data_IF_893463812130
#
_entry.id   IF_893463812130
#
_cell.length_a   1.000
_cell.length_b   1.000
_cell.length_c   1.000
_cell.angle_alpha   90.00
_cell.angle_beta   90.00
_cell.angle_gamma   90.00
#
_symmetry.space_group_name_H-M   'P 1'
#
loop_
_entity.id
_entity.type
_entity.pdbx_description
1 polymer ?
#
# COMPACT_ATOMS: atom_id res chain seq x y z
N UNK A 1 2.23 -2.79 14.18
CA UNK A 1 0.80 -2.81 14.41
C UNK A 1 0.49 -2.84 15.87
N UNK A 2 1.05 -3.93 16.44
CA UNK A 2 0.89 -3.98 18.24
C UNK A 2 0.54 -3.35 19.06
N UNK A 3 1.70 -2.00 19.02
CA UNK A 3 2.03 -1.56 19.95
C UNK A 3 0.80 -0.21 19.39
N UNK A 4 0.29 -0.17 18.75
CA UNK A 4 -1.11 0.74 18.51
C UNK A 4 -1.79 0.48 18.75
N UNK A 5 -2.14 -1.35 18.26
CA UNK A 5 -3.52 -1.71 19.04
C UNK A 5 -3.82 -1.35 20.23
N UNK A 6 -2.64 -1.58 21.21
CA UNK A 6 -2.84 -1.48 22.40
C UNK A 6 -2.90 -0.49 22.85
N UNK A 7 -1.93 0.79 22.36
CA UNK A 7 -2.73 2.41 23.04
C UNK A 7 -4.08 2.78 22.38
N UNK A 8 -4.52 1.68 21.60
CA UNK A 8 -6.30 2.08 21.56
C UNK A 8 -6.87 1.11 22.44
N UNK A 9 -6.46 0.82 22.57
CA UNK A 9 -7.36 -0.26 23.58
C UNK A 9 -6.98 0.38 25.29
N UNK A 10 -6.17 0.59 25.52
CA UNK A 10 -5.42 1.11 26.74
C UNK A 10 -6.34 2.72 26.93
N UNK A 11 -6.52 3.66 25.66
CA UNK A 11 -7.52 4.65 24.87
C UNK A 11 -8.66 4.03 25.53
N UNK A 12 -8.97 3.60 24.70
CA UNK A 12 -10.95 2.99 24.47
C UNK A 12 -11.22 2.48 26.24
N UNK A 13 -10.18 1.92 27.03
CA UNK A 13 -10.76 1.57 28.20
C UNK A 13 -10.92 2.52 29.21
N UNK A 14 -10.33 3.62 28.78
CA UNK A 14 -11.05 5.00 29.96
C UNK A 14 -11.80 5.50 29.77
N UNK A 15 -12.62 5.18 28.91
CA UNK A 15 -14.19 5.85 28.37
C UNK A 15 -15.17 4.47 28.99
N UNK A 16 -14.63 3.34 28.25
CA UNK A 16 -15.23 1.57 28.94
C UNK A 16 -14.32 1.25 29.79
N UNK A 17 -14.72 1.29 31.01
CA UNK A 17 -13.67 0.94 31.88
C UNK A 17 -13.85 -0.78 31.91
N UNK A 18 -15.18 -0.95 31.93
CA UNK A 18 -15.66 -2.49 31.83
C UNK A 18 -15.33 -3.40 30.57
N UNK A 19 -14.94 -2.82 30.08
CA UNK A 19 -14.14 -4.07 28.43
C UNK A 19 -12.91 -4.97 28.83
N UNK A 20 -12.83 -5.86 28.37
CA UNK A 20 -11.32 -6.38 28.53
C UNK A 20 -11.37 -6.64 27.10
N UNK A 21 -9.86 -6.59 26.80
CA UNK A 21 -9.53 -7.49 25.31
C UNK A 21 -8.63 -8.09 25.18
N UNK A 22 -8.98 -9.31 24.63
CA UNK A 22 -7.70 -10.39 24.06
C UNK A 22 -7.43 -10.15 22.67
N UNK A 23 -6.45 -10.26 22.69
CA UNK A 23 -5.72 -10.20 21.24
C UNK A 23 -4.28 -11.70 21.01
N UNK A 24 -4.71 -11.69 19.90
CA UNK A 24 -3.71 -12.37 19.07
C UNK A 24 -3.16 -11.99 17.83
N UNK A 25 -1.65 -11.98 18.42
CA UNK A 25 -0.60 -11.50 17.35
C UNK A 25 0.55 -11.93 16.41
N UNK A 26 -0.39 -12.87 15.80
CA UNK A 26 0.51 -13.32 14.81
C UNK A 26 0.80 -13.60 13.40
N UNK A 27 1.20 -12.14 13.28
CA UNK A 27 0.61 -11.53 11.73
C UNK A 27 -0.68 -10.86 11.21
N UNK A 28 -0.80 -10.72 9.96
CA UNK A 28 -1.85 -9.83 9.13
C UNK A 28 -2.65 -11.34 8.81
N UNK A 29 -2.18 -12.13 8.32
CA UNK A 29 -2.75 -13.37 7.67
C UNK A 29 -3.16 -14.46 8.96
N UNK A 30 -2.91 -14.33 10.23
CA UNK A 30 -3.69 -15.29 10.81
C UNK A 30 -5.40 -14.21 11.39
N UNK A 31 -5.28 -12.86 10.84
CA UNK A 31 -6.01 -12.00 11.83
C UNK A 31 -7.46 -12.52 11.12
N UNK A 32 -7.33 -12.79 9.93
CA UNK A 32 -8.71 -12.90 8.78
C UNK A 32 -9.31 -14.34 9.32
N UNK A 33 -7.75 -15.58 9.86
CA UNK A 33 -8.59 -16.64 9.39
C UNK A 33 -9.29 -17.06 10.96
N UNK A 34 -8.79 -15.73 12.02
CA UNK A 34 -9.76 -15.65 13.15
C UNK A 34 -11.32 -15.44 13.05
N UNK A 35 -11.03 -14.14 11.91
CA UNK A 35 -12.43 -13.71 11.68
C UNK A 35 -13.22 -14.55 11.39
N UNK A 36 -13.34 -15.19 10.06
CA UNK A 36 -13.96 -16.29 9.55
C UNK A 36 -14.65 -17.12 10.31
N UNK A 37 -13.53 -18.06 10.87
CA UNK A 37 -13.62 -19.21 12.48
C UNK A 37 -14.83 -18.65 13.57
N UNK A 38 -14.95 -17.23 13.55
CA UNK A 38 -15.57 -16.62 14.69
C UNK A 38 -14.91 -16.83 16.16
N UNK A 39 -13.24 -17.09 15.85
CA UNK A 39 -12.40 -16.36 16.95
C UNK A 39 -12.22 -15.39 17.01
N UNK A 40 -12.17 -14.41 16.75
CA UNK A 40 -12.29 -13.13 16.84
C UNK A 40 -13.15 -12.00 16.31
N UNK A 41 -13.35 -11.15 17.05
CA UNK A 41 -14.48 -10.04 16.64
C UNK A 41 -14.39 -8.63 15.38
N UNK A 42 -12.63 -8.46 15.28
CA UNK A 42 -12.37 -7.43 14.61
C UNK A 42 -10.44 -8.07 14.10
N UNK A 43 -10.32 -7.99 12.83
CA UNK A 43 -9.61 -8.25 12.03
C UNK A 43 -8.88 -6.85 12.22
N UNK A 44 -7.88 -6.48 12.80
CA UNK A 44 -7.18 -5.15 12.54
C UNK A 44 -5.74 -5.93 11.59
N UNK A 45 -5.59 -5.02 10.37
CA UNK A 45 -4.74 -5.77 9.33
C UNK A 45 -3.44 -4.91 9.65
N UNK A 46 -2.10 -5.13 9.28
CA UNK A 46 -1.01 -3.83 8.99
C UNK A 46 -0.81 -3.50 7.39
N UNK A 47 -2.11 -4.27 6.60
CA UNK A 47 -1.76 -3.76 5.31
C UNK A 47 -3.42 -4.23 4.38
N UNK A 48 -3.21 -4.17 3.39
CA UNK A 48 -4.94 -3.88 2.92
C UNK A 48 -4.82 -5.75 2.90
N UNK A 49 -6.14 -6.17 2.86
CA UNK A 49 -6.86 -7.38 2.51
C UNK A 49 -6.74 -7.97 1.20
N UNK A 50 -5.95 -8.82 0.95
CA UNK A 50 -5.62 -9.85 -0.18
C UNK A 50 -7.03 -10.07 -0.64
N UNK A 51 -6.97 -10.43 -2.01
CA UNK A 51 -8.56 -11.12 -2.55
C UNK A 51 -8.42 -12.13 -2.20
N UNK A 52 -7.57 -12.86 -2.00
CA UNK A 52 -7.67 -14.81 -1.19
C UNK A 52 -8.33 -14.81 0.14
N UNK A 53 -8.00 -13.69 1.00
CA UNK A 53 -8.37 -13.66 2.34
C UNK A 53 -9.22 -13.34 1.99
N UNK A 54 -10.34 -12.59 1.36
CA UNK A 54 -11.51 -11.66 0.99
C UNK A 54 -12.21 -13.13 0.38
N UNK A 55 -12.05 -14.15 -0.60
CA UNK A 55 -12.60 -15.30 -1.01
C UNK A 55 -12.43 -16.36 0.20
N UNK A 56 -11.60 -16.72 0.71
CA UNK A 56 -11.52 -17.66 2.32
C UNK A 56 -13.03 -17.07 3.01
N UNK A 57 -12.80 -15.56 3.25
CA UNK A 57 -13.74 -15.18 4.35
C UNK A 57 -15.55 -15.28 3.57
N UNK A 58 -15.65 -15.19 1.90
CA UNK A 58 -16.80 -15.49 1.15
C UNK A 58 -17.51 -16.85 1.15
N UNK A 59 -16.10 -18.12 1.46
CA UNK A 59 -16.36 -19.25 0.96
C UNK A 59 -17.30 -19.48 2.28
N UNK A 60 -16.48 -19.00 3.84
CA UNK A 60 -17.29 -19.35 4.98
C UNK A 60 -18.40 -19.07 5.32
N UNK A 61 -18.63 -17.37 4.57
CA UNK A 61 -19.62 -16.55 5.51
C UNK A 61 -20.77 -16.56 5.06
N UNK A 62 -20.44 -16.72 3.07
CA UNK A 62 -21.45 -16.35 1.93
C UNK A 62 -21.47 -15.15 1.92
N UNK A 63 -20.71 -14.09 2.54
CA UNK A 63 -20.65 -12.62 2.19
C UNK A 63 -19.01 -12.03 2.48
N UNK A 64 -18.72 -11.26 1.63
CA UNK A 64 -17.62 -9.93 2.09
C UNK A 64 -17.66 -10.12 3.31
N UNK A 65 -16.19 -9.76 4.36
CA UNK A 65 -16.19 -9.33 5.17
C UNK A 65 -16.61 -7.33 5.20
N UNK A 66 -16.44 -6.76 5.59
CA UNK A 66 -17.21 -5.16 5.99
C UNK A 66 -15.57 -4.56 6.55
N UNK A 67 -14.90 -3.88 5.47
CA UNK A 67 -13.67 -3.20 5.64
C UNK A 67 -14.07 -1.68 6.17
N UNK A 68 -13.05 -1.52 7.45
CA UNK A 68 -13.33 0.33 8.18
C UNK A 68 -11.77 0.57 7.83
N UNK A 69 -11.30 1.35 6.63
CA UNK A 69 -10.28 2.11 6.69
C UNK A 69 -9.70 2.82 8.28
N UNK A 70 -8.86 2.38 8.92
CA UNK A 70 -8.85 3.10 10.22
C UNK A 70 -7.38 4.48 10.14
N UNK A 71 -6.49 3.64 9.15
CA UNK A 71 -5.72 4.73 8.73
C UNK A 71 -4.55 4.31 7.47
N UNK A 72 -3.64 5.23 7.51
CA UNK A 72 -3.28 5.82 6.02
C UNK A 72 -1.44 5.05 6.50
N UNK A 73 -0.68 4.47 5.41
CA UNK A 73 0.66 4.07 4.88
C UNK A 73 1.31 5.48 5.33
N UNK A 74 2.84 4.68 5.84
CA UNK A 74 3.50 5.52 6.34
C UNK A 74 4.28 6.12 4.89
N UNK A 75 5.46 7.11 5.28
CA UNK A 75 6.51 7.65 3.97
C UNK A 75 7.79 7.02 4.17
N UNK A 76 8.59 7.06 5.04
CA UNK A 76 9.79 6.71 5.52
C UNK A 76 10.13 5.84 6.85
N UNK A 77 9.23 5.06 7.10
CA UNK A 77 9.34 4.47 8.62
C UNK A 77 9.79 3.09 7.85
N UNK A 78 10.45 2.41 8.64
CA UNK A 78 10.94 0.92 8.44
C UNK A 78 10.18 -0.03 8.85
N UNK A 79 10.42 -1.00 7.80
CA UNK A 79 9.08 -1.95 7.79
C UNK A 79 7.94 -1.96 7.85
N UNK A 80 7.54 -0.05 7.36
CA UNK A 80 6.12 0.27 6.61
C UNK A 80 6.56 0.97 5.48
N UNK A 81 6.92 0.07 4.62
CA UNK A 81 7.27 0.71 2.95
C UNK A 81 5.61 1.06 2.61
N UNK A 82 4.93 1.86 2.44
CA UNK A 82 3.62 2.22 2.41
C UNK A 82 3.65 3.12 1.25
N UNK A 83 5.10 4.14 1.16
CA UNK A 83 4.88 5.33 -0.13
C UNK A 83 5.82 4.57 -1.67
N UNK A 84 5.14 3.76 -1.92
CA UNK A 84 5.47 3.01 -3.16
C UNK A 84 4.98 3.95 -4.70
N UNK A 85 6.31 3.81 -5.51
CA UNK A 85 6.21 4.28 -6.45
C UNK A 85 7.25 4.03 -7.50
N UNK A 86 7.23 4.60 -8.73
CA UNK A 86 7.89 4.69 -10.00
C UNK A 86 9.19 5.98 -10.00
N UNK A 87 10.33 5.34 -9.78
CA UNK A 87 11.48 5.69 -9.87
C UNK A 87 12.45 5.51 -11.30
N UNK A 88 13.43 6.78 -11.43
CA UNK A 88 14.19 6.49 -12.11
C UNK A 88 15.33 7.24 -12.10
N UNK A 89 16.36 6.77 -12.82
CA UNK A 89 17.78 7.69 -12.55
C UNK A 89 17.60 8.87 -12.55
N UNK A 90 18.67 10.01 -11.73
CA UNK A 90 18.27 11.29 -11.53
C UNK A 90 18.51 12.17 -12.71
N UNK A 91 19.23 11.50 -13.77
CA UNK A 91 19.92 12.17 -14.94
C UNK A 91 18.63 11.72 -16.20
N UNK A 92 17.39 11.00 -15.81
CA UNK A 92 16.77 10.93 -16.33
C UNK A 92 15.53 12.27 -16.75
N UNK A 93 15.63 12.58 -17.94
CA UNK A 93 14.47 13.51 -17.52
C UNK A 93 13.26 13.76 -17.23
N UNK A 94 12.15 12.20 -17.21
CA UNK A 94 11.40 11.94 -17.38
C UNK A 94 10.84 12.75 -15.98
N UNK A 95 9.40 13.17 -15.46
CA UNK A 95 9.01 13.87 -14.48
C UNK A 95 7.84 13.36 -13.75
N UNK A 96 6.63 12.46 -14.27
CA UNK A 96 5.69 12.18 -14.22
C UNK A 96 4.83 11.51 -15.17
N UNK A 97 4.43 10.50 -14.23
CA UNK A 97 3.53 9.40 -15.08
C UNK A 97 2.32 9.33 -14.51
N UNK A 98 1.67 8.82 -15.33
CA UNK A 98 -0.22 8.23 -14.81
C UNK A 98 -0.18 6.75 -14.61
N UNK A 99 -1.05 6.67 -13.79
CA UNK A 99 -1.37 5.44 -13.58
C UNK A 99 -1.64 3.76 -14.91
N UNK A 100 -1.98 5.04 -16.16
CA UNK A 100 -2.22 4.07 -17.15
C UNK A 100 -0.82 3.82 -18.08
N UNK A 101 -0.28 5.19 -17.29
CA UNK A 101 1.27 4.82 -18.30
C UNK A 101 2.03 3.86 -17.43
N UNK A 102 1.74 3.91 -16.15
CA UNK A 102 3.18 2.49 -15.60
C UNK A 102 2.41 1.34 -15.75
N UNK A 103 1.08 1.59 -15.61
CA UNK A 103 0.28 -0.29 -16.12
C UNK A 103 1.31 -0.94 -17.69
N UNK A 104 0.94 0.34 -18.78
CA UNK A 104 1.08 -0.17 -19.89
C UNK A 104 2.83 -0.30 -20.15
N UNK A 105 3.82 0.34 -18.74
CA UNK A 105 5.48 0.29 -18.68
C UNK A 105 5.64 -0.64 -18.13
N UNK A 106 4.70 -1.56 -16.69
CA UNK A 106 5.13 -2.65 -16.15
C UNK A 106 4.45 -4.37 -16.65
N UNK A 107 3.30 -3.49 -17.14
CA UNK A 107 2.58 -5.06 -17.24
C UNK A 107 2.71 -4.87 -19.04
N UNK A 108 2.13 -6.61 -19.24
CA UNK A 108 2.71 -7.08 -20.36
C UNK A 108 0.90 -7.18 -21.06
N UNK A 109 0.45 -6.65 -22.09
CA UNK A 109 -0.62 -6.64 -22.85
C UNK A 109 -0.63 -6.74 -24.23
N UNK A 110 -1.36 -7.72 -24.33
CA UNK A 110 -1.48 -8.79 -26.09
C UNK A 110 -1.82 -7.32 -27.32
N UNK A 111 -2.39 -6.50 -27.00
CA UNK A 111 -2.36 -5.18 -28.36
C UNK A 111 -0.29 -4.92 -28.02
N UNK A 112 0.19 -4.52 -29.09
CA UNK A 112 1.36 -3.98 -28.95
C UNK A 112 1.39 -2.65 -28.72
N UNK A 113 0.13 -1.65 -29.07
CA UNK A 113 -0.12 -0.41 -28.78
C UNK A 113 -0.15 -0.01 -27.39
N UNK A 114 -0.93 -0.99 -26.90
CA UNK A 114 -0.72 -0.91 -24.97
C UNK A 114 0.77 -1.23 -24.39
N UNK A 115 1.70 -1.29 -25.00
CA UNK A 115 2.73 -1.71 -24.07
C UNK A 115 4.02 -0.89 -24.54
N UNK A 116 4.40 0.43 -23.50
CA UNK A 116 5.15 1.11 -23.57
C UNK A 116 6.53 0.33 -22.93
N UNK A 117 7.62 0.50 -24.08
CA UNK A 117 8.52 -0.16 -24.30
C UNK A 117 9.57 0.82 -24.20
N UNK A 118 9.66 1.67 -24.72
CA UNK A 118 10.95 2.68 -24.89
C UNK A 118 10.83 4.30 -24.43
N UNK A 119 11.61 4.75 -24.43
CA UNK A 119 11.88 6.21 -23.14
C UNK A 119 11.14 7.46 -24.34
N UNK A 120 10.93 7.35 -25.55
CA UNK A 120 10.41 8.64 -26.69
C UNK A 120 8.97 7.85 -26.45
N UNK A 121 8.18 7.03 -26.51
CA UNK A 121 7.05 6.32 -26.24
C UNK A 121 6.55 7.29 -24.68
N UNK A 122 7.21 7.47 -24.32
CA UNK A 122 7.05 8.41 -22.70
C UNK A 122 7.08 10.23 -22.98
N UNK A 123 7.10 10.75 -24.23
CA UNK A 123 7.28 11.70 -24.45
C UNK A 123 9.20 12.51 -24.37
N UNK A 124 9.85 11.46 -24.32
CA UNK A 124 11.42 11.86 -24.40
C UNK A 124 11.90 12.21 -25.67
N UNK A 125 12.45 12.95 -26.42
CA UNK A 125 13.10 13.92 -27.79
C UNK A 125 14.63 13.32 -27.68
N UNK A 126 14.79 13.25 -29.00
CA UNK A 126 16.24 13.27 -29.18
C UNK A 126 17.01 12.03 -29.20
N UNK A 127 18.18 11.52 -29.70
CA UNK A 127 19.05 10.53 -30.34
C UNK A 127 19.74 9.85 -28.90
N UNK A 128 19.50 10.11 -27.68
CA UNK A 128 19.93 9.56 -26.54
C UNK A 128 18.44 9.13 -25.69
N UNK A 129 17.23 9.06 -26.62
CA UNK A 129 16.25 8.86 -25.94
C UNK A 129 15.44 7.75 -26.69
N UNK A 130 15.29 8.02 -28.49
CA UNK A 130 14.51 7.78 -29.22
C UNK A 130 15.06 5.90 -29.41
N UNK A 131 13.83 5.23 -29.87
CA UNK A 131 14.47 4.08 -29.58
C UNK A 131 15.18 3.25 -28.29
N UNK A 132 15.45 3.81 -27.52
CA UNK A 132 16.37 3.48 -26.04
C UNK A 132 15.22 2.79 -25.37
N UNK A 133 15.57 1.00 -25.26
CA UNK A 133 14.50 0.82 -24.06
C UNK A 133 14.31 1.16 -22.84
N UNK A 134 13.36 0.26 -22.18
CA UNK A 134 12.98 1.11 -20.41
C UNK A 134 13.65 -0.16 -19.87
N UNK A 135 14.91 0.06 -19.11
CA UNK A 135 14.84 -1.26 -17.80
C UNK A 135 14.04 -1.19 -17.26
N UNK A 136 13.29 -2.71 -16.92
CA UNK A 136 12.55 -2.65 -15.91
C UNK A 136 13.24 -3.19 -14.31
N UNK A 137 13.02 -2.37 -13.37
CA UNK A 137 13.29 -2.87 -11.68
C UNK A 137 12.30 -2.83 -11.12
N UNK A 138 12.16 -4.03 -10.31
CA UNK A 138 10.62 -4.70 -9.39
C UNK A 138 11.01 -5.55 -8.47
N UNK A 139 10.31 -5.82 -7.68
CA UNK A 139 10.12 -7.07 -6.56
C UNK A 139 9.86 -8.03 -7.27
N UNK A 140 10.09 -9.29 -6.70
CA UNK A 140 9.32 -10.60 -7.59
C UNK A 140 7.90 -10.78 -7.53
N UNK A 141 7.37 -11.53 -8.27
CA UNK A 141 5.96 -11.27 -8.65
C UNK A 141 5.07 -11.45 -7.21
N UNK A 142 5.55 -12.65 -6.66
CA UNK A 142 5.14 -12.92 -5.48
C UNK A 142 5.18 -12.00 -4.47
N UNK A 143 5.99 -10.99 -4.76
CA UNK A 143 6.41 -10.21 -3.37
C UNK A 143 4.66 -9.17 -2.96
N UNK A 144 4.45 -8.93 -1.52
CA UNK A 144 3.15 -8.25 -1.32
C UNK A 144 3.23 -6.45 -2.15
N UNK A 145 4.33 -6.40 -2.86
CA UNK A 145 4.07 -4.91 -2.63
C UNK A 145 4.14 -5.22 -4.62
N UNK A 146 4.44 -6.21 -5.01
CA UNK A 146 4.15 -6.48 -7.19
C UNK A 146 2.50 -6.89 -6.38
N UNK A 147 2.44 -7.49 -5.73
CA UNK A 147 0.33 -8.32 -5.40
C UNK A 147 0.00 -6.77 -5.52
N UNK A 148 0.21 -5.55 -4.38
CA UNK A 148 -0.61 -4.33 -4.45
C UNK A 148 -0.50 -3.29 -5.49
N UNK A 149 0.82 -3.43 -6.16
CA UNK A 149 1.09 -2.74 -7.79
C UNK A 149 -0.25 -3.18 -8.61
N UNK A 150 -0.15 -4.68 -8.87
CA UNK A 150 -1.24 -5.00 -9.45
C UNK A 150 -2.61 -4.68 -9.87
N UNK A 151 -2.93 -4.72 -8.36
CA UNK A 151 -4.25 -4.30 -7.92
C UNK A 151 -4.63 -2.50 -8.13
N UNK A 152 -3.44 -2.13 -7.77
CA UNK A 152 -3.99 -0.44 -7.30
C UNK A 152 -3.21 0.33 -9.13
N UNK A 153 -2.75 -0.26 -10.03
CA UNK A 153 -2.45 0.24 -11.25
C UNK A 153 -2.34 -0.73 -12.56
N UNK A 154 -2.24 -2.16 -12.43
CA UNK A 154 -2.38 -2.90 -13.40
C UNK A 154 -3.91 -3.78 -13.51
N UNK A 155 -4.80 -3.03 -12.94
CA UNK A 155 -6.22 -3.55 -13.28
C UNK A 155 -6.55 -5.03 -12.63
N UNK A 156 -5.38 -5.34 -11.38
CA UNK A 156 -5.29 -6.87 -11.13
C UNK A 156 -4.65 -7.46 -12.05
N UNK A 157 -3.95 -7.32 -13.09
CA UNK A 157 -3.51 -8.53 -14.00
C UNK A 157 -2.29 -8.71 -13.48
N UNK A 158 -1.48 -10.29 -13.48
CA UNK A 158 -0.58 -10.86 -12.91
C UNK A 158 0.42 -10.48 -13.75
N UNK A 159 0.17 -9.83 -15.10
CA UNK A 159 1.34 -10.40 -16.13
C UNK A 159 2.08 -9.25 -16.32
N UNK A 160 3.24 -9.19 -15.29
CA UNK A 160 4.67 -8.71 -15.76
C UNK A 160 5.06 -8.81 -16.93
N UNK A 161 5.68 -7.54 -17.23
CA UNK A 161 6.49 -7.64 -18.54
C UNK A 161 8.31 -8.93 -18.32
N UNK A 162 8.21 -9.50 -19.15
CA UNK A 162 9.20 -10.33 -19.03
C UNK A 162 10.45 -9.51 -19.04
N UNK A 163 11.26 -9.71 -18.45
CA UNK A 163 12.91 -9.26 -18.60
C UNK A 163 12.95 -7.99 -17.34
N UNK A 164 12.01 -7.98 -16.65
CA UNK A 164 11.84 -7.21 -15.63
C UNK A 164 13.25 -7.36 -14.54
N UNK A 165 14.01 -7.02 -14.32
CA UNK A 165 14.82 -7.45 -13.18
C UNK A 165 13.91 -8.07 -11.57
N UNK A 166 14.08 -8.82 -11.64
CA UNK A 166 13.29 -9.08 -10.04
C UNK A 166 14.09 -9.03 -8.97
N UNK A 167 14.01 -8.52 -7.78
CA UNK A 167 14.54 -8.59 -6.36
C UNK A 167 13.91 -9.08 -5.15
N UNK A 168 14.81 -9.59 -4.45
CA UNK A 168 14.12 -10.15 -2.89
C UNK A 168 14.96 -9.75 -1.46
N UNK A 169 14.72 -9.64 -0.43
CA UNK A 169 15.55 -9.57 0.69
C UNK A 169 16.67 -10.21 0.44
N UNK A 170 17.77 -9.95 0.94
CA UNK A 170 19.23 -10.60 1.19
C UNK A 170 19.55 -11.06 2.57
N UNK A 171 19.19 -12.05 3.28
CA UNK A 171 19.65 -12.31 4.42
C UNK A 171 21.09 -12.00 4.41
N UNK A 172 21.83 -11.14 5.47
CA UNK A 172 23.19 -11.49 5.42
C UNK A 172 23.70 -12.06 6.58
N UNK A 173 25.15 -13.36 6.87
CA UNK A 173 25.15 -13.56 7.62
C UNK A 173 25.27 -13.12 9.07
N UNK A 174 25.51 -11.68 9.30
CA UNK A 174 25.49 -10.86 10.16
C UNK A 174 24.20 -10.72 10.27
N UNK A 175 23.19 -11.36 10.56
CA UNK A 175 21.82 -11.00 10.90
C UNK A 175 21.09 -9.33 9.88
N UNK A 176 21.80 -8.75 9.17
CA UNK A 176 21.70 -7.29 8.53
C UNK A 176 20.69 -7.88 7.25
N UNK A 177 19.81 -7.24 7.14
CA UNK A 177 18.65 -7.55 5.90
C UNK A 177 19.31 -6.44 4.40
N UNK A 178 19.50 -6.86 3.27
CA UNK A 178 19.61 -5.63 2.18
C UNK A 178 18.31 -6.26 1.51
N UNK A 179 17.53 -4.55 1.77
CA UNK A 179 16.14 -4.76 1.39
C UNK A 179 15.88 -4.72 -0.25
N UNK A 180 15.06 -5.32 -0.55
CA UNK A 180 15.09 -5.71 -2.24
C UNK A 180 14.64 -3.68 -2.89
N UNK A 181 13.68 -3.02 -2.34
CA UNK A 181 13.80 -1.64 -2.53
C UNK A 181 14.62 -0.98 -2.23
N UNK A 182 16.00 -1.26 -1.67
CA UNK A 182 17.61 -0.81 -1.83
C UNK A 182 18.02 -1.19 -2.99
N UNK A 183 17.98 -2.81 -3.06
CA UNK A 183 18.46 -2.52 -4.29
C UNK A 183 18.33 -2.01 -5.85
N UNK A 184 17.00 -2.26 -5.41
CA UNK A 184 16.45 -1.61 -6.75
C UNK A 184 16.94 -0.30 -7.43
N UNK A 185 17.15 0.46 -6.31
CA UNK A 185 17.38 1.61 -6.36
C UNK A 185 18.83 2.31 -6.26
N UNK A 186 19.92 1.14 -5.79
CA UNK A 186 21.37 0.78 -5.98
C UNK A 186 21.48 1.04 -7.24
N UNK A 187 20.99 -0.25 -8.27
CA UNK A 187 21.04 -1.07 -9.61
C UNK A 187 20.45 0.65 -10.34
N UNK A 188 18.79 0.52 -9.93
CA UNK A 188 18.74 1.90 -10.70
C UNK A 188 19.72 3.61 -10.92
N UNK A 189 20.54 3.47 -10.29
CA UNK A 189 21.40 4.82 -9.71
C UNK A 189 22.60 5.00 -11.25
N UNK A 190 22.93 3.18 -11.37
CA UNK A 190 23.92 3.37 -12.47
C UNK A 190 23.19 3.05 -14.17
N UNK A 191 21.78 3.08 -13.78
CA UNK A 191 21.00 3.03 -15.06
C UNK A 191 20.02 4.39 -15.84
N UNK A 192 20.92 4.95 -16.50
CA UNK A 192 19.97 5.88 -16.88
C UNK A 192 18.73 5.94 -17.46
N UNK A 193 18.75 4.59 -18.37
CA UNK A 193 17.24 3.74 -18.96
C UNK A 193 16.45 3.13 -18.29
N UNK A 194 16.76 3.25 -16.92
CA UNK A 194 16.12 2.51 -16.07
C UNK A 194 14.94 3.15 -15.28
N UNK A 195 14.15 2.26 -15.08
CA UNK A 195 12.64 2.57 -14.58
C UNK A 195 12.32 1.63 -13.25
N UNK A 196 12.01 2.20 -12.06
CA UNK A 196 12.37 1.24 -10.51
C UNK A 196 11.02 1.02 -9.77
N UNK A 197 10.41 -0.02 -9.90
CA UNK A 197 9.11 0.45 -8.39
C UNK A 197 10.10 -0.21 -6.86
N UNK A 198 9.80 0.95 -5.90
CA UNK A 198 10.51 1.05 -5.18
C UNK A 198 9.78 1.64 -3.54
N UNK A 199 10.27 2.23 -2.91
CA UNK A 199 9.60 2.94 -1.78
C UNK A 199 10.65 4.68 -1.61
N UNK A 200 10.26 5.36 -1.66
CA UNK A 200 11.15 6.94 -1.13
C UNK A 200 11.87 6.67 -0.14
N UNK A 201 11.83 5.84 0.84
CA UNK A 201 12.78 5.69 2.34
C UNK A 201 13.81 5.24 1.52
N UNK A 202 13.92 4.62 0.71
CA UNK A 202 15.36 3.86 -0.06
C UNK A 202 16.19 5.37 -0.95
N UNK A 203 15.20 6.24 -0.87
CA UNK A 203 15.84 7.54 -1.55
C UNK A 203 17.34 8.09 -1.01
N UNK A 204 17.89 7.82 0.15
CA UNK A 204 18.73 8.53 1.03
C UNK A 204 19.89 7.80 -0.03
N UNK A 205 20.87 8.82 -0.05
CA UNK A 205 22.25 7.75 -1.02
C UNK A 205 22.17 7.03 -2.14
N UNK A 206 21.19 7.11 -3.16
CA UNK A 206 20.84 6.93 -4.40
C UNK A 206 21.21 8.07 -5.19
N UNK A 207 21.45 7.81 -6.74
CA UNK A 207 21.31 8.93 -7.89
C UNK A 207 20.08 8.70 -8.45
N UNK A 208 18.98 8.33 -7.85
CA UNK A 208 17.38 7.87 -8.03
C UNK A 208 16.49 9.31 -7.93
N UNK A 209 15.64 9.65 -8.29
CA UNK A 209 14.42 10.23 -7.60
C UNK A 209 12.88 9.48 -8.16
N UNK A 210 12.11 9.97 -7.48
CA UNK A 210 10.43 9.21 -7.91
C UNK A 210 10.08 10.59 -8.80
N UNK A 211 9.10 9.62 -9.70
CA UNK A 211 8.70 10.11 -10.18
C UNK A 211 7.17 10.58 -9.80
N UNK A 212 6.38 11.73 -10.25
CA UNK A 212 5.24 12.55 -9.80
C UNK A 212 3.88 11.34 -10.55
N UNK A 213 2.84 11.20 -9.61
CA UNK A 213 1.99 10.43 -10.51
C UNK A 213 0.49 11.31 -10.01
N UNK A 214 -0.49 10.94 -11.13
CA UNK A 214 -1.88 10.96 -11.35
C UNK A 214 -2.48 9.98 -11.70
N UNK A 215 -3.82 9.66 -11.29
CA UNK A 215 -4.47 8.63 -11.54
C UNK A 215 -5.35 8.84 -13.12
N UNK A 216 -4.95 9.82 -13.76
CA UNK A 216 -5.73 10.12 -15.08
C UNK A 216 -4.58 10.49 -15.87
N UNK A 217 -4.55 9.83 -17.34
CA UNK A 217 -3.23 11.04 -17.62
C UNK A 217 -3.35 12.48 -17.78
N UNK A 218 -4.60 13.00 -18.03
CA UNK A 218 -4.41 14.89 -17.93
C UNK A 218 -4.35 15.06 -16.59
N UNK A 219 -4.47 14.28 -15.40
CA UNK A 219 -4.91 14.95 -13.92
C UNK A 219 -3.64 15.81 -13.65
N UNK A 220 -4.25 15.92 -11.66
CA UNK A 220 -2.94 16.43 -11.55
C UNK A 220 -1.95 15.52 -10.99
N UNK A 221 -0.51 15.74 -10.88
CA UNK A 221 0.16 14.69 -10.67
C UNK A 221 0.82 14.87 -8.96
N UNK A 222 0.99 14.05 -8.31
CA UNK A 222 1.20 14.14 -6.78
C UNK A 222 2.49 13.53 -6.46
N UNK A 223 3.66 14.11 -5.80
CA UNK A 223 4.10 13.27 -5.35
C UNK A 223 3.74 12.52 -3.92
N UNK A 224 4.78 11.31 -3.42
CA UNK A 224 4.28 11.05 -1.98
C UNK A 224 4.78 11.40 -1.00
N UNK A 225 4.18 12.19 -0.60
CA UNK A 225 4.66 12.98 0.79
C UNK A 225 3.56 12.83 1.97
N UNK A 226 3.67 13.12 3.16
CA UNK A 226 2.79 12.91 3.90
C UNK A 226 1.50 13.33 4.05
N UNK A 227 1.23 15.09 3.57
CA UNK A 227 0.33 15.64 3.11
C UNK A 227 -0.41 14.68 1.80
N UNK A 228 -0.05 14.27 0.92
CA UNK A 228 -0.63 13.60 -0.13
C UNK A 228 -1.30 12.51 -0.51
N UNK A 229 -0.29 11.44 1.20
CA UNK A 229 -0.71 9.95 1.62
C UNK A 229 -2.30 10.39 2.35
N UNK A 230 -1.93 11.00 3.36
CA UNK A 230 -3.35 11.78 4.42
C UNK A 230 -4.48 11.78 3.38
N UNK A 231 -4.45 13.15 2.57
CA UNK A 231 -5.84 13.25 1.92
C UNK A 231 -6.03 12.37 0.76
N UNK A 232 -5.03 11.28 0.05
CA UNK A 232 -4.88 10.44 -0.80
C UNK A 232 -5.38 11.07 -2.26
N UNK A 233 -4.30 12.65 -2.55
CA UNK A 233 -4.43 13.01 -3.46
C UNK A 233 -3.01 11.80 -4.35
N UNK A 234 -2.49 11.43 -3.71
CA UNK A 234 -1.40 10.27 -4.02
C UNK A 234 -1.83 9.09 -4.71
N UNK A 235 -1.91 8.72 -6.11
CA UNK A 235 -2.80 7.16 -6.57
C UNK A 235 -2.42 5.88 -5.77
N UNK A 236 -0.66 5.95 -5.73
CA UNK A 236 -1.07 4.55 -4.61
C UNK A 236 -0.72 4.87 -3.29
N UNK A 237 -1.73 5.27 -2.56
CA UNK A 237 -1.79 5.32 -1.42
C UNK A 237 -2.37 4.23 -0.60
N UNK A 238 -1.80 3.51 0.17
CA UNK A 238 -1.75 2.48 0.83
C UNK A 238 -2.96 2.69 2.04
N UNK A 239 -3.61 2.11 2.34
CA UNK A 239 -4.69 2.14 3.83
C UNK A 239 -4.22 0.65 4.62
N UNK A 240 -4.92 1.15 6.08
CA UNK A 240 -4.72 0.24 7.25
C UNK A 240 -5.92 0.06 7.30
N UNK A 241 -6.69 -1.50 7.20
CA UNK A 241 -7.83 -1.28 7.85
C UNK A 241 -8.15 -2.39 8.63
N UNK A 242 -9.52 -2.61 9.28
CA UNK A 242 -10.28 -3.54 10.13
C UNK A 242 -11.26 -4.53 9.47
N UNK A 243 -11.48 -5.67 9.29
CA UNK A 243 -11.81 -5.98 8.88
C UNK A 243 -13.40 -6.22 10.33
N UNK A 244 -14.39 -6.94 9.88
CA UNK A 244 -15.66 -7.03 10.59
C UNK A 244 -16.52 -8.11 10.31
N UNK A 245 -17.00 -9.09 10.80
CA UNK A 245 -18.00 -10.06 10.15
C UNK A 245 -19.50 -9.28 10.42
N UNK A 246 -20.12 -9.06 9.70
CA UNK A 246 -21.05 -8.36 9.77
C UNK A 246 -22.03 -9.00 8.11
N UNK A 247 -23.05 -9.70 8.86
CA UNK A 247 -23.95 -10.16 7.56
C UNK A 247 -24.62 -8.91 7.08
N UNK A 248 -25.09 -9.27 5.42
CA UNK A 248 -26.12 -8.29 5.23
C UNK A 248 -27.30 -7.57 5.94
N UNK A 249 -27.76 -6.66 6.09
CA UNK A 249 -28.91 -6.19 6.65
C UNK A 249 -28.84 -6.40 8.44
N UNK A 250 -27.76 -6.78 8.32
CA UNK A 250 -28.00 -6.70 10.20
C UNK A 250 -26.65 -5.53 10.67
N UNK A 251 -26.84 -5.55 12.01
CA UNK A 251 -26.08 -4.70 12.48
C UNK A 251 -25.12 -4.73 13.32
N UNK A 252 -24.00 -4.18 13.19
CA UNK A 252 -22.45 -4.38 13.85
C UNK A 252 -22.88 -4.82 15.48
N UNK A 253 -22.18 -5.68 15.81
CA UNK A 253 -22.31 -5.88 17.15
C UNK A 253 -21.66 -4.51 18.02
N UNK A 254 -22.36 -4.17 19.14
CA UNK A 254 -22.59 -3.04 20.06
C UNK A 254 -21.09 -2.88 20.09
N UNK A 255 -20.09 -3.60 20.65
CA UNK A 255 -18.55 -4.03 21.49
C UNK A 255 -17.83 -3.59 20.36
N UNK A 256 -17.97 -3.89 19.07
CA UNK A 256 -16.98 -3.71 17.88
C UNK A 256 -17.84 -2.70 17.11
N UNK A 257 -18.81 -2.09 16.97
CA UNK A 257 -19.10 -0.66 16.93
C UNK A 257 -18.63 0.19 17.80
N UNK A 258 -18.72 0.16 19.27
CA UNK A 258 -18.33 1.39 20.08
C UNK A 258 -16.99 1.54 19.98
N UNK A 259 -15.97 0.43 19.52
CA UNK A 259 -14.63 0.34 19.52
C UNK A 259 -14.36 1.12 18.38
N UNK A 260 -14.45 0.27 17.25
CA UNK A 260 -14.37 1.15 15.41
C UNK A 260 -14.66 2.36 15.85
N UNK A 261 -15.78 3.08 16.26
CA UNK A 261 -16.12 4.47 16.44
C UNK A 261 -15.25 5.12 17.20
N UNK A 262 -14.58 4.88 18.57
CA UNK A 262 -13.36 5.40 19.16
C UNK A 262 -12.44 5.32 18.12
N UNK A 263 -11.85 4.19 17.83
CA UNK A 263 -10.69 4.06 16.67
C UNK A 263 -10.93 5.43 15.78
N UNK A 264 -12.02 5.10 14.73
CA UNK A 264 -12.31 6.89 14.18
C UNK A 264 -12.65 7.98 14.53
N UNK A 265 -12.31 8.27 16.32
CA UNK A 265 -12.49 9.43 16.64
C UNK A 265 -11.36 10.31 17.06
N UNK A 266 -11.27 11.70 16.68
CA UNK A 266 -10.02 11.99 17.01
C UNK A 266 -8.87 11.59 18.01
N UNK A 267 -9.52 11.16 19.02
CA UNK A 267 -8.72 10.75 20.32
C UNK A 267 -7.97 9.26 19.59
N UNK A 268 -8.90 8.59 19.07
CA UNK A 268 -8.03 7.34 18.10
C UNK A 268 -7.27 7.39 17.39
N UNK A 269 -7.67 8.55 16.53
CA UNK A 269 -6.98 8.79 15.53
C UNK A 269 -5.56 9.59 15.97
N UNK A 270 -5.38 10.46 17.19
CA UNK A 270 -4.46 11.53 17.99
C UNK A 270 -2.95 9.94 18.12
N UNK A 271 -3.63 8.71 18.73
CA UNK A 271 -3.28 7.46 18.90
C UNK A 271 -1.69 7.31 17.87
N UNK A 272 -2.64 6.94 16.99
CA UNK A 272 -1.35 6.96 15.54
C UNK A 272 -0.91 8.16 15.29
N UNK A 273 -0.81 9.37 15.55
CA UNK A 273 0.04 10.55 15.37
C UNK A 273 1.40 10.31 15.92
N UNK A 274 0.84 10.21 17.55
CA UNK A 274 1.73 9.60 18.73
C UNK A 274 2.53 8.43 18.33
N UNK A 275 1.65 7.16 18.10
CA UNK A 275 2.72 6.42 17.61
C UNK A 275 4.21 5.91 16.42
N UNK A 276 3.49 7.15 15.38
CA UNK A 276 4.27 7.80 14.43
C UNK A 276 4.56 6.54 13.35
N UNK A 277 4.22 5.44 13.39
CA UNK A 277 4.38 4.36 12.38
C UNK A 277 3.39 4.55 11.27
N UNK A 278 1.77 5.33 11.31
CA UNK A 278 1.08 5.46 10.37
C UNK A 278 0.71 6.87 10.84
N UNK A 279 0.01 7.16 9.75
CA UNK A 279 -0.34 8.28 9.51
C UNK A 279 -2.57 8.45 9.47
N UNK A 280 -3.10 9.35 10.28
CA UNK A 280 -4.28 9.42 10.14
C UNK A 280 -5.47 9.83 9.27
N UNK A 281 -5.83 9.16 9.03
CA UNK A 281 -6.84 9.78 8.04
C UNK A 281 -7.65 10.67 8.27
N UNK A 282 -8.71 11.56 6.89
CA UNK A 282 -9.12 13.21 7.77
C UNK A 282 -10.21 12.61 7.78
N UNK A 283 -10.80 13.97 8.56
CA UNK A 283 -11.73 13.72 9.15
C UNK A 283 -13.18 13.23 8.42
N UNK A 284 -13.12 13.73 7.14
CA UNK A 284 -13.99 13.36 5.94
C UNK A 284 -14.38 11.89 5.71
N UNK A 285 -12.84 11.55 5.74
CA UNK A 285 -12.53 9.67 5.71
C UNK A 285 -13.13 9.41 6.78
N UNK A 286 -12.79 9.54 7.66
CA UNK A 286 -13.35 8.87 9.44
C UNK A 286 -14.93 8.76 9.27
N UNK A 287 -15.57 9.97 8.78
CA UNK A 287 -17.12 10.39 8.83
C UNK A 287 -17.80 9.15 7.53
N UNK A 288 -17.10 8.86 6.44
CA UNK A 288 -17.63 8.31 6.20
C UNK A 288 -17.61 6.60 6.26
N UNK A 289 -16.82 6.15 7.09
CA UNK A 289 -16.02 4.63 7.58
C UNK A 289 -17.46 4.67 9.04
N UNK A 290 -17.24 5.71 9.38
CA UNK A 290 -18.63 5.89 10.61
C UNK A 290 -19.44 5.38 10.12
N UNK A 291 -20.12 5.79 8.82
CA UNK A 291 -21.31 5.66 8.01
C UNK A 291 -21.70 4.08 8.09
N UNK A 292 -20.50 3.35 7.53
CA UNK A 292 -20.16 1.89 7.50
C UNK A 292 -21.12 0.90 9.08
N UNK A 293 -20.84 1.70 10.11
CA UNK A 293 -21.03 0.99 11.30
C UNK A 293 -22.56 1.44 11.71
N UNK A 294 -23.48 2.10 11.02
CA UNK A 294 -25.02 2.62 11.32
C UNK A 294 -25.90 1.19 11.09
#
# INVERSE_FOLDING_TARGET
MGMLVKSWEEGFMKFQPGVHFEYDMYGTASAMGALYTGKGDIAILGQEIYPFEVKAFEQERHYPPTEIQLATGSVDVRNFDYALGPFVNADNPLQKLSLDQLDKVFAYHDDPKDNILTWDQLGLTGPEWEGKPIHLYGWYESDIFSTWIERAAMHGSHRWRCGMKQYAHIHRPDGSIYDSGQQILDDLSHDRYGMGLSNVRYLKGTNTRPLLLARQPNGPYYAATKETLINRQYPLTRVIPAEIDRAPGQPVDPAVREFLLYLLSRDGQQEIVRNGKYLPIQPEAAAREREKLQ
#
